data_IF_578559533776
#
_entry.id   IF_578559533776
#
_cell.length_a   1.000
_cell.length_b   1.000
_cell.length_c   1.000
_cell.angle_alpha   90.00
_cell.angle_beta   90.00
_cell.angle_gamma   90.00
#
_symmetry.space_group_name_H-M   'P 1'
#
loop_
_entity.id
_entity.type
_entity.pdbx_description
1 polymer ?
#
# COMPACT_ATOMS: atom_id res chain seq x y z
N UNK A 1 8.30 6.06 22.20
CA UNK A 1 8.43 6.92 21.18
C UNK A 1 7.15 7.26 21.14
N UNK A 2 7.30 8.90 20.27
CA UNK A 2 5.96 9.49 20.23
C UNK A 2 4.97 8.93 19.10
N UNK A 3 3.38 8.33 19.82
CA UNK A 3 2.29 8.33 19.03
C UNK A 3 2.08 8.62 17.17
N UNK A 4 3.02 9.64 16.88
CA UNK A 4 3.43 9.90 15.44
C UNK A 4 3.38 9.59 14.51
N UNK A 5 4.49 8.29 14.58
CA UNK A 5 4.80 7.23 13.66
C UNK A 5 3.47 6.14 13.14
N UNK A 6 2.85 6.01 13.55
CA UNK A 6 1.86 5.61 13.25
C UNK A 6 0.73 5.64 11.96
N UNK A 7 0.80 7.30 11.71
CA UNK A 7 0.14 7.76 10.80
C UNK A 7 0.41 7.63 8.94
N UNK A 8 0.83 6.40 8.83
CA UNK A 8 1.81 6.20 7.80
C UNK A 8 1.05 4.68 7.73
N UNK A 9 0.65 3.88 6.17
CA UNK A 9 0.00 3.05 5.84
C UNK A 9 1.66 2.08 5.84
N UNK A 10 2.07 0.66 5.75
CA UNK A 10 2.96 0.20 5.49
C UNK A 10 3.29 -0.38 4.23
N UNK A 11 3.83 0.85 3.18
CA UNK A 11 3.14 0.84 2.14
C UNK A 11 4.77 0.41 0.93
N UNK A 12 5.18 -0.56 1.31
CA UNK A 12 6.82 -0.33 0.58
C UNK A 12 7.02 -1.57 -0.19
N UNK A 13 6.19 -3.04 0.12
CA UNK A 13 6.24 -4.29 -0.04
C UNK A 13 7.46 -5.09 0.38
N UNK A 14 7.95 -4.06 1.89
CA UNK A 14 8.90 -4.41 2.51
C UNK A 14 8.65 -3.93 3.81
N UNK A 15 7.42 -3.64 4.37
CA UNK A 15 6.88 -3.59 5.17
C UNK A 15 7.53 -4.51 6.35
N UNK A 16 8.09 -3.53 7.20
CA UNK A 16 8.46 -4.47 8.27
C UNK A 16 7.41 -5.60 9.05
N UNK A 17 6.25 -4.79 9.53
CA UNK A 17 5.40 -5.25 9.88
C UNK A 17 4.71 -6.16 8.57
N UNK A 18 5.11 -7.32 8.77
CA UNK A 18 4.73 -8.47 8.10
C UNK A 18 3.90 -9.23 8.73
N UNK A 19 2.98 -10.34 8.69
CA UNK A 19 1.89 -11.25 9.82
C UNK A 19 2.83 -11.51 10.37
N UNK A 20 3.66 -12.49 9.74
CA UNK A 20 4.51 -13.55 10.09
C UNK A 20 5.49 -12.94 11.18
N UNK A 21 5.79 -11.66 10.98
CA UNK A 21 6.76 -10.99 11.94
C UNK A 21 6.24 -9.73 13.46
N UNK A 22 5.10 -10.02 13.22
CA UNK A 22 4.69 -9.53 14.28
C UNK A 22 4.04 -10.38 15.86
N UNK A 23 4.46 -10.37 17.38
CA UNK A 23 4.26 -10.41 17.85
C UNK A 23 3.10 -9.42 18.95
N UNK A 24 1.39 -9.84 18.93
CA UNK A 24 0.56 -9.39 19.48
C UNK A 24 -0.11 -10.12 20.53
N UNK A 25 -0.40 -9.01 21.83
CA UNK A 25 -1.11 -9.45 22.79
C UNK A 25 -2.12 -10.06 22.57
N UNK A 26 -2.90 -11.04 23.00
CA UNK A 26 -3.91 -11.90 22.79
C UNK A 26 -4.95 -11.01 23.47
N UNK A 27 -4.41 -10.03 24.46
CA UNK A 27 -5.84 -9.41 24.96
C UNK A 27 -6.04 -8.55 24.60
N UNK A 28 -5.18 -7.69 24.03
CA UNK A 28 -5.55 -6.46 22.61
C UNK A 28 -6.36 -6.98 21.79
N UNK A 29 -5.68 -8.15 21.14
CA UNK A 29 -6.57 -9.00 19.77
C UNK A 29 -8.53 -8.89 20.21
N UNK A 30 -8.61 -9.48 21.35
CA UNK A 30 -9.56 -9.68 22.23
C UNK A 30 -10.32 -8.42 22.50
N UNK A 31 -9.78 -7.40 23.07
CA UNK A 31 -10.87 -6.08 23.45
C UNK A 31 -11.27 -5.54 22.17
N UNK A 32 -10.36 -5.57 21.41
CA UNK A 32 -10.78 -4.52 19.96
C UNK A 32 -10.93 -5.64 18.95
N UNK A 33 -11.70 -6.62 19.12
CA UNK A 33 -12.31 -7.69 18.31
C UNK A 33 -11.46 -8.01 17.02
N UNK A 34 -10.20 -7.55 17.12
CA UNK A 34 -9.36 -8.09 16.07
C UNK A 34 -8.95 -9.27 15.52
N UNK A 35 -9.10 -9.55 13.93
CA UNK A 35 -9.43 -10.76 13.25
C UNK A 35 -8.89 -10.50 11.65
N UNK A 36 -8.62 -11.01 11.24
CA UNK A 36 -8.17 -11.16 9.76
C UNK A 36 -9.67 -11.16 9.02
N UNK A 37 -9.70 -10.37 7.67
CA UNK A 37 -10.49 -10.55 7.06
C UNK A 37 -10.57 -11.40 6.04
N UNK A 38 -11.31 -12.20 5.48
CA UNK A 38 -11.95 -12.99 4.25
C UNK A 38 -11.68 -12.52 3.03
N UNK A 39 -10.84 -11.50 3.30
CA UNK A 39 -10.15 -10.67 1.98
C UNK A 39 -8.92 -11.34 1.45
N UNK A 40 -8.92 -11.72 -0.07
CA UNK A 40 -7.60 -12.36 -0.46
C UNK A 40 -6.12 -11.99 -0.47
N UNK A 41 -6.46 -10.89 -0.31
CA UNK A 41 -5.38 -9.61 -1.07
C UNK A 41 -5.32 -8.26 0.06
N UNK A 42 -4.94 -8.00 1.11
CA UNK A 42 -4.67 -6.57 1.76
C UNK A 42 -5.62 -6.87 3.11
N UNK A 43 -5.64 -8.22 3.40
CA UNK A 43 -6.14 -8.64 4.90
C UNK A 43 -4.88 -8.22 6.16
N UNK A 44 -3.61 -8.19 5.52
CA UNK A 44 -2.74 -8.32 6.24
C UNK A 44 -2.60 -6.50 6.98
N UNK A 45 -2.91 -5.98 5.61
CA UNK A 45 -2.58 -4.28 5.76
C UNK A 45 -3.65 -3.58 6.52
N UNK A 46 -5.09 -4.30 6.69
CA UNK A 46 -6.09 -3.56 7.55
C UNK A 46 -5.88 -4.10 9.00
N UNK A 47 -5.44 -5.67 9.07
CA UNK A 47 -5.12 -6.28 10.10
C UNK A 47 -4.05 -5.43 11.06
N UNK A 48 -2.79 -4.80 10.44
CA UNK A 48 -1.66 -4.50 11.09
C UNK A 48 -2.14 -2.88 10.93
N UNK A 49 -3.26 -1.76 10.95
CA UNK A 49 -3.69 -1.06 10.92
C UNK A 49 -4.59 -0.51 11.90
N UNK A 50 -5.60 -1.92 11.89
CA UNK A 50 -5.64 -2.33 13.64
C UNK A 50 -5.15 -2.27 14.54
N UNK A 51 -4.42 -3.56 14.76
CA UNK A 51 -2.98 -3.60 16.07
C UNK A 51 -2.56 -2.02 16.20
N UNK A 52 -1.82 -1.50 15.65
CA UNK A 52 -0.91 -0.67 15.49
C UNK A 52 -2.17 1.03 15.97
N UNK A 53 -3.22 0.81 15.45
CA UNK A 53 -4.06 2.16 16.30
C UNK A 53 -4.53 1.48 17.34
N UNK A 54 -4.92 0.02 17.70
CA UNK A 54 -5.08 0.02 19.09
C UNK A 54 -3.78 -0.04 20.25
N UNK A 55 -2.81 -0.35 19.65
CA UNK A 55 -1.95 -0.57 20.39
C UNK A 55 -0.87 0.61 21.01
N UNK A 56 -1.06 0.38 22.93
CA UNK A 56 -0.71 1.59 23.55
C UNK A 56 1.08 1.56 23.60
N UNK A 57 1.44 0.92 23.16
CA UNK A 57 3.10 0.09 23.07
C UNK A 57 3.36 -0.54 22.13
N UNK A 58 4.50 -0.25 21.06
CA UNK A 58 5.05 -1.11 20.09
C UNK A 58 6.42 -0.83 20.43
N UNK A 59 7.01 -1.70 19.90
CA UNK A 59 8.41 -1.88 19.86
C UNK A 59 8.78 -3.06 18.50
N UNK A 60 10.32 -2.66 18.10
CA UNK A 60 10.57 -3.14 17.01
C UNK A 60 12.02 -3.76 17.03
N UNK A 61 12.42 -5.24 16.80
CA UNK A 61 13.90 -5.91 16.62
C UNK A 61 14.82 -5.57 15.42
N UNK A 62 15.61 -5.12 16.18
CA UNK A 62 16.49 -4.20 15.54
C UNK A 62 18.03 -4.75 15.14
N UNK A 63 17.99 -5.98 15.85
CA UNK A 63 19.56 -6.85 15.77
C UNK A 63 19.32 -7.58 15.47
N UNK A 64 18.58 -8.86 15.15
CA UNK A 64 18.62 -9.74 14.16
C UNK A 64 17.58 -10.48 13.34
N UNK A 65 17.52 -10.79 12.54
CA UNK A 65 16.23 -11.66 11.52
C UNK A 65 16.05 -12.95 12.43
N UNK A 66 14.72 -12.46 12.67
CA UNK A 66 14.15 -13.72 12.97
C UNK A 66 13.26 -14.88 12.45
N UNK A 67 13.29 -14.53 11.53
CA UNK A 67 12.29 -14.87 10.35
C UNK A 67 12.75 -14.73 9.04
N UNK A 68 12.61 -16.02 8.46
CA UNK A 68 13.42 -16.28 7.27
C UNK A 68 12.25 -16.14 6.04
N UNK A 69 11.94 -15.73 5.26
CA UNK A 69 10.60 -15.66 3.92
C UNK A 69 11.28 -16.62 3.06
N UNK A 70 10.56 -17.65 2.79
CA UNK A 70 10.24 -18.61 1.86
C UNK A 70 9.74 -18.67 0.49
N UNK A 71 10.45 -18.46 -0.77
CA UNK A 71 9.28 -17.83 -1.73
C UNK A 71 9.66 -18.82 -2.47
N UNK A 72 7.99 -19.34 -2.62
CA UNK A 72 7.75 -20.84 -2.98
C UNK A 72 6.84 -20.21 -4.68
N UNK A 73 7.30 -21.31 -5.54
CA UNK A 73 6.72 -21.09 -6.54
C UNK A 73 5.28 -20.81 -6.73
N UNK A 74 4.24 -20.03 -6.58
CA UNK A 74 3.18 -19.76 -6.43
C UNK A 74 3.13 -18.94 -5.52
N UNK A 75 3.42 -18.21 -4.67
CA UNK A 75 3.30 -16.95 -3.86
C UNK A 75 2.49 -16.12 -4.42
N UNK A 76 1.81 -15.24 -3.85
CA UNK A 76 0.96 -13.99 -4.12
C UNK A 76 1.71 -13.20 -4.69
N UNK A 77 3.20 -12.74 -4.84
CA UNK A 77 3.97 -11.73 -5.52
C UNK A 77 4.40 -12.19 -6.69
N UNK A 78 4.51 -13.14 -7.02
CA UNK A 78 4.27 -13.99 -8.56
C UNK A 78 3.40 -14.29 -9.13
N UNK A 79 2.07 -13.81 -8.82
CA UNK A 79 0.48 -13.29 -9.69
C UNK A 79 0.91 -11.97 -10.33
N UNK A 80 0.61 -12.54 -11.56
CA UNK A 80 0.64 -11.54 -12.84
C UNK A 80 -0.55 -10.67 -12.58
N UNK A 81 -0.63 -10.00 -11.38
CA UNK A 81 -1.77 -8.74 -11.41
C UNK A 81 -1.23 -7.68 -11.62
N UNK A 82 -1.93 -6.66 -12.28
CA UNK A 82 -1.96 -5.43 -12.51
C UNK A 82 -2.16 -4.39 -11.57
N UNK A 83 -2.81 -4.66 -10.94
CA UNK A 83 -3.23 -4.42 -9.11
C UNK A 83 -3.15 -4.75 -8.66
N UNK A 84 -1.65 -4.97 -7.42
CA UNK A 84 -1.22 -5.78 -6.30
C UNK A 84 -2.15 -5.24 -4.74
N UNK A 85 -2.36 -3.56 -5.47
CA UNK A 85 -2.88 -2.91 -3.69
C UNK A 85 -3.99 -2.31 -3.78
N UNK A 86 -4.99 -2.45 -5.08
CA UNK A 86 -6.20 -1.90 -4.91
C UNK A 86 -6.95 -2.14 -4.40
N UNK A 87 -7.45 -3.82 -3.83
CA UNK A 87 -8.15 -4.41 -3.01
C UNK A 87 -7.89 -3.92 -1.31
N UNK A 88 -6.54 -3.84 -1.21
CA UNK A 88 -6.00 -3.27 0.30
C UNK A 88 -6.62 -2.10 0.63
N UNK A 89 -6.57 -0.89 -0.52
CA UNK A 89 -6.91 0.25 -0.52
C UNK A 89 -8.35 0.38 -0.07
N UNK A 90 -9.41 -0.45 -1.00
CA UNK A 90 -10.62 -0.41 -0.59
C UNK A 90 -11.06 -0.98 0.70
N UNK A 91 -10.52 -1.76 0.82
CA UNK A 91 -10.99 -2.52 2.33
C UNK A 91 -10.32 -1.21 3.27
N UNK A 92 -9.42 -0.71 3.16
CA UNK A 92 -9.24 0.28 4.43
C UNK A 92 -9.91 1.29 4.42
N UNK A 93 -10.31 1.77 3.31
CA UNK A 93 -11.55 2.88 3.13
C UNK A 93 -12.54 2.45 3.93
N UNK A 94 -13.07 1.27 3.41
CA UNK A 94 -14.43 1.08 4.32
C UNK A 94 -14.14 0.81 5.56
N UNK A 95 -12.95 0.48 5.86
CA UNK A 95 -13.25 0.23 7.32
C UNK A 95 -13.22 1.73 8.12
N UNK A 96 -12.06 2.40 7.41
CA UNK A 96 -12.03 3.95 7.99
C UNK A 96 -13.68 4.59 8.00
N UNK A 97 -14.03 4.42 6.64
CA UNK A 97 -15.67 5.16 7.23
C UNK A 97 -16.80 4.41 7.54
N UNK A 98 -16.53 3.31 8.02
CA UNK A 98 -17.24 2.73 8.95
C UNK A 98 -17.01 3.12 10.29
N UNK A 99 -15.76 3.13 10.87
CA UNK A 99 -15.52 3.35 12.14
C UNK A 99 -15.13 5.13 12.22
N UNK A 100 -15.27 5.95 11.26
CA UNK A 100 -15.86 7.27 11.93
C UNK A 100 -14.19 7.79 11.70
N UNK A 101 -13.34 6.85 11.14
CA UNK A 101 -11.86 7.24 11.30
C UNK A 101 -11.29 8.35 9.66
N UNK A 102 -12.32 8.08 8.78
CA UNK A 102 -12.16 8.71 7.11
C UNK A 102 -11.26 9.80 7.52
N UNK A 103 -11.97 10.87 8.32
CA UNK A 103 -11.57 11.97 8.27
C UNK A 103 -10.13 12.29 8.67
N UNK A 104 -10.08 11.61 10.01
CA UNK A 104 -8.33 11.95 10.43
C UNK A 104 -7.50 10.96 9.60
N UNK A 105 -7.45 10.18 8.32
CA UNK A 105 -6.49 9.24 7.60
C UNK A 105 -7.14 9.30 6.22
N UNK A 106 -7.92 10.40 5.83
CA UNK A 106 -7.74 10.22 4.44
C UNK A 106 -7.06 10.65 3.33
N UNK A 107 -5.93 11.71 4.18
CA UNK A 107 -4.49 12.25 3.54
C UNK A 107 -3.66 10.95 3.23
N UNK A 108 -3.59 9.92 4.48
CA UNK A 108 -2.74 9.06 4.75
C UNK A 108 -3.56 7.94 3.69
N UNK A 109 -5.08 8.01 3.16
CA UNK A 109 -5.61 6.87 2.05
C UNK A 109 -5.36 7.55 0.76
N UNK A 110 -5.25 8.78 0.70
CA UNK A 110 -4.65 9.18 -0.79
C UNK A 110 -3.54 9.01 -0.76
N UNK A 111 -2.32 8.94 0.08
CA UNK A 111 -0.63 8.55 -0.07
C UNK A 111 -0.75 7.23 -0.64
N UNK A 112 -1.43 6.32 0.16
CA UNK A 112 -1.44 4.54 -0.23
C UNK A 112 -1.90 4.49 -1.94
N UNK A 113 -3.46 5.05 -2.16
CA UNK A 113 -3.80 5.09 -3.14
C UNK A 113 -2.66 5.42 -4.25
N UNK A 114 -2.10 6.81 -4.20
CA UNK A 114 -0.96 6.82 -5.05
C UNK A 114 0.09 5.98 -5.05
N UNK A 115 0.80 5.21 -4.25
CA UNK A 115 1.71 4.67 -3.86
C UNK A 115 1.49 3.14 -5.06
N UNK A 116 -0.07 2.76 -4.72
CA UNK A 116 -0.91 1.67 -5.31
C UNK A 116 -0.70 1.95 -6.58
N UNK A 117 -1.27 3.49 -7.33
CA UNK A 117 -1.17 3.79 -8.88
C UNK A 117 0.02 3.26 -9.34
N UNK A 118 0.81 4.11 -8.26
CA UNK A 118 2.70 4.24 -8.93
C UNK A 118 2.73 2.75 -9.41
N UNK A 119 2.47 1.68 -8.55
CA UNK A 119 3.24 -0.02 -8.22
C UNK A 119 2.03 -0.43 -9.70
N UNK A 120 0.71 -0.48 -9.89
CA UNK A 120 0.26 -0.26 -10.54
C UNK A 120 0.10 -0.42 -12.18
N UNK A 121 1.39 1.12 -12.38
CA UNK A 121 1.81 1.85 -13.95
C UNK A 121 3.15 0.29 -13.79
N UNK A 122 3.88 0.54 -12.68
CA UNK A 122 4.92 -0.19 -13.07
C UNK A 122 4.73 -1.47 -13.46
N UNK A 123 3.78 -2.17 -13.13
CA UNK A 123 3.23 -3.22 -13.32
C UNK A 123 2.59 -3.27 -14.42
N UNK A 124 1.66 -2.43 -15.12
CA UNK A 124 1.00 -2.49 -16.34
C UNK A 124 2.68 -2.42 -17.45
N UNK A 125 3.33 -1.15 -17.22
CA UNK A 125 4.32 -1.37 -18.07
C UNK A 125 5.26 -2.51 -18.44
N UNK A 126 5.64 -3.60 -17.52
CA UNK A 126 5.99 -4.84 -17.13
C UNK A 126 5.04 -6.03 -18.22
N UNK A 127 3.53 -5.90 -17.81
CA UNK A 127 2.71 -7.33 -18.19
C UNK A 127 2.63 -6.86 -19.46
N UNK A 128 2.14 -5.23 -20.44
CA UNK A 128 1.31 -5.28 -21.53
C UNK A 128 2.22 -4.31 -22.51
N UNK A 129 2.37 -4.31 -23.50
CA UNK A 129 2.83 -3.67 -24.78
C UNK A 129 1.79 -2.89 -25.36
N UNK A 130 2.19 -1.90 -26.04
CA UNK A 130 1.56 -1.03 -27.50
C UNK A 130 0.29 -0.15 -26.89
N UNK A 131 -0.96 -0.82 -27.38
CA UNK A 131 -1.86 0.16 -27.30
C UNK A 131 -2.60 -0.14 -26.25
N UNK A 132 -2.52 -1.75 -25.99
CA UNK A 132 -3.12 -2.24 -24.80
C UNK A 132 -2.16 -1.38 -23.21
N UNK A 133 -1.24 -1.27 -23.11
CA UNK A 133 -0.28 -0.96 -22.36
C UNK A 133 -0.71 0.56 -22.23
N UNK A 134 -1.06 1.17 -23.19
CA UNK A 134 -1.58 2.53 -23.12
C UNK A 134 -3.15 2.84 -22.53
N UNK A 135 -4.28 1.76 -22.89
CA UNK A 135 -5.65 1.95 -22.57
C UNK A 135 -5.22 1.36 -20.98
N UNK A 136 -4.60 0.30 -20.28
CA UNK A 136 -4.81 0.13 -19.37
C UNK A 136 -4.35 1.23 -18.57
N UNK A 137 -2.90 1.84 -18.36
CA UNK A 137 -2.15 3.05 -18.21
C UNK A 137 -3.45 4.50 -18.20
N UNK A 138 -4.09 4.74 -18.82
CA UNK A 138 -5.10 5.78 -18.88
C UNK A 138 -6.28 5.03 -17.71
N UNK A 139 -7.08 4.10 -17.99
CA UNK A 139 -7.88 3.39 -17.32
C UNK A 139 -6.74 3.68 -15.73
N UNK A 140 -6.32 3.26 -15.32
CA UNK A 140 -5.48 3.46 -13.81
C UNK A 140 -5.73 4.86 -13.69
N UNK A 141 -4.96 5.46 -14.16
CA UNK A 141 -4.98 6.93 -14.28
C UNK A 141 -6.47 7.56 -14.08
N UNK A 142 -7.38 7.41 -14.56
CA UNK A 142 -8.73 7.96 -14.16
C UNK A 142 -8.94 7.19 -13.23
N UNK A 143 -9.14 5.89 -12.76
CA UNK A 143 -9.28 5.38 -11.57
C UNK A 143 -9.10 6.13 -10.60
N UNK A 144 -7.40 6.71 -10.16
CA UNK A 144 -6.92 7.64 -9.59
C UNK A 144 -7.60 8.58 -9.02
N UNK A 145 -7.84 9.42 -10.15
CA UNK A 145 -8.06 10.83 -10.01
C UNK A 145 -9.96 10.37 -9.69
N UNK A 146 -10.72 9.52 -9.96
CA UNK A 146 -12.10 9.70 -9.12
C UNK A 146 -12.17 9.36 -8.07
N UNK A 147 -11.23 8.64 -7.43
CA UNK A 147 -10.78 7.97 -5.84
C UNK A 147 -9.98 8.95 -4.74
N UNK A 148 -9.40 10.06 -5.68
CA UNK A 148 -8.80 11.16 -5.00
C UNK A 148 -9.78 11.89 -4.57
N UNK A 149 -9.22 11.67 -3.17
CA UNK A 149 -10.31 13.15 -2.34
C UNK A 149 -8.95 13.98 -2.36
N UNK A 150 -10.23 15.57 -3.27
CA UNK A 150 -9.34 16.34 -3.34
C UNK A 150 -9.12 17.31 -2.12
N UNK A 151 -9.78 17.35 -1.23
CA UNK A 151 -10.43 18.43 0.04
C UNK A 151 -9.20 17.91 0.98
N UNK A 152 -8.61 16.89 0.93
CA UNK A 152 -7.89 15.95 2.04
C UNK A 152 -6.20 16.27 1.50
N UNK A 153 -6.27 16.57 0.51
CA UNK A 153 -4.25 16.36 0.04
C UNK A 153 -3.74 14.70 -0.20
N UNK A 154 -2.53 14.76 0.18
CA UNK A 154 -1.93 13.69 0.24
C UNK A 154 -0.86 13.47 1.23
N UNK A 155 -0.56 12.84 2.28
CA UNK A 155 0.49 12.61 3.52
C UNK A 155 1.53 12.22 2.87
N UNK A 156 2.59 13.01 2.63
CA UNK A 156 3.53 12.66 1.49
C UNK A 156 4.52 12.19 2.62
N UNK A 157 4.31 12.03 3.61
CA UNK A 157 5.64 11.57 5.01
C UNK A 157 5.48 10.17 4.64
N UNK A 158 4.44 10.04 5.06
CA UNK A 158 4.04 7.92 5.12
C UNK A 158 4.81 7.68 3.41
N UNK A 159 5.31 8.39 2.63
CA UNK A 159 4.94 7.72 1.51
C UNK A 159 6.51 7.47 1.40
N UNK A 160 7.21 5.84 0.47
CA UNK A 160 8.48 6.11 0.41
C UNK A 160 8.70 6.87 -1.01
N UNK A 161 9.79 7.44 -0.88
CA UNK A 161 11.04 8.41 -1.35
C UNK A 161 10.33 7.85 -2.91
N UNK A 162 10.89 6.50 -3.51
CA UNK A 162 10.08 6.44 -4.53
C UNK A 162 8.74 6.42 -5.45
N UNK A 163 7.95 6.40 -4.23
CA UNK A 163 6.61 7.04 -4.83
C UNK A 163 6.10 8.06 -4.89
N UNK A 164 7.05 9.04 -3.59
CA UNK A 164 7.02 10.59 -3.79
C UNK A 164 7.12 11.22 -4.93
N UNK A 165 8.25 10.78 -5.47
CA UNK A 165 8.56 11.79 -6.62
C UNK A 165 7.65 11.19 -7.78
N UNK A 166 6.87 10.49 -7.85
CA UNK A 166 5.79 10.34 -9.01
C UNK A 166 4.29 10.76 -8.62
N UNK A 167 4.27 11.56 -7.34
CA UNK A 167 2.72 11.91 -6.95
C UNK A 167 2.68 12.62 -7.90
N UNK A 168 3.71 14.28 -8.51
CA UNK A 168 3.51 15.07 -9.08
C UNK A 168 2.65 14.56 -10.58
N UNK A 169 3.44 13.70 -11.16
CA UNK A 169 3.29 13.35 -12.20
C UNK A 169 1.95 12.54 -12.53
N UNK A 170 1.17 11.90 -11.26
CA UNK A 170 0.17 11.32 -11.27
C UNK A 170 -0.88 12.12 -11.04
N UNK A 171 -1.05 13.30 -10.53
CA UNK A 171 -1.65 14.25 -10.48
C UNK A 171 -1.75 15.29 -11.49
N UNK A 172 -1.12 15.39 -12.86
CA UNK A 172 -1.03 15.91 -13.67
C UNK A 172 -1.76 14.75 -14.89
N UNK A 173 -1.46 13.47 -14.19
CA UNK A 173 -2.38 12.27 -15.52
C UNK A 173 -1.33 11.92 -16.20
N UNK A 174 0.07 11.74 -15.86
CA UNK A 174 1.22 11.76 -16.42
C UNK A 174 1.84 10.20 -15.69
N UNK A 175 1.92 9.32 -16.69
CA UNK A 175 2.39 7.89 -16.61
C UNK A 175 4.27 7.76 -17.03
N UNK A 176 3.86 8.73 -18.40
CA UNK A 176 5.08 7.93 -19.23
C UNK A 176 6.53 8.06 -18.45
N UNK A 177 6.76 8.87 -17.52
CA UNK A 177 8.53 8.88 -16.85
C UNK A 177 8.05 7.75 -15.82
N UNK A 178 6.74 7.12 -15.04
CA UNK A 178 7.06 6.11 -14.38
C UNK A 178 7.45 4.62 -15.30
N UNK A 179 6.73 4.66 -16.46
CA UNK A 179 6.76 3.78 -17.83
C UNK A 179 8.49 4.01 -17.92
N UNK A 180 9.60 5.41 -18.07
CA UNK A 180 10.76 4.98 -18.54
C UNK A 180 11.32 4.29 -17.63
N UNK A 181 10.94 4.87 -16.01
CA UNK A 181 11.42 4.02 -14.84
C UNK A 181 11.72 2.67 -14.87
N UNK A 182 10.23 2.47 -15.41
CA UNK A 182 10.08 1.00 -15.23
C UNK A 182 11.10 -0.14 -16.26
N UNK A 183 10.97 0.99 -17.36
CA UNK A 183 11.60 0.11 -18.42
C UNK A 183 13.07 -0.59 -18.04
N UNK A 184 13.96 1.38 -17.81
CA UNK A 184 15.44 1.86 -17.15
C UNK A 184 15.81 0.72 -16.55
N UNK A 185 14.64 0.00 -15.12
CA UNK A 185 14.82 -0.79 -14.94
C UNK A 185 14.95 -2.43 -15.30
N UNK A 186 14.24 -2.82 -16.20
CA UNK A 186 14.21 -3.65 -16.77
C UNK A 186 15.46 -3.82 -17.93
N UNK A 187 15.99 -2.98 -17.90
CA UNK A 187 17.64 -2.98 -18.54
C UNK A 187 18.78 -3.32 -17.90
N UNK A 188 18.83 -3.47 -15.98
CA UNK A 188 19.84 -3.42 -15.63
C UNK A 188 19.40 -4.19 -14.53
N UNK A 189 18.43 -4.91 -14.38
CA UNK A 189 18.29 -6.54 -13.80
C UNK A 189 18.05 -7.84 -14.56
#
# INVERSE_FOLDING_TARGET
MDKGQIDSFPDDGKSPVGGVRKAVSLRLLKENNIEYTLHSIGEEALYSFRILYAADRIGFLDEKPVYFYVNHEGSQSKIKSSDPWGGAVECLKEYLQENGLYEKFADTLNAFRATAAVVSLDRIARLYKGETCRKNAKVRICRFHMLYDKERGIDLDSMSYKAKIFVPFLMKGQYRLIFLCSWLKSLIT
#
